data_IF_339641260960
#
_entry.id   IF_339641260960
#
_cell.length_a   1.000
_cell.length_b   1.000
_cell.length_c   1.000
_cell.angle_alpha   90.00
_cell.angle_beta   90.00
_cell.angle_gamma   90.00
#
_symmetry.space_group_name_H-M   'P 1'
#
loop_
_entity.id
_entity.type
_entity.pdbx_description
1 polymer ?
#
# COMPACT_ATOMS: atom_id res chain seq x y z
N UNK A 1 -21.33 34.72 25.88
CA UNK A 1 -21.47 34.43 24.34
C UNK A 1 -19.41 34.15 23.50
N UNK A 2 -18.76 35.62 24.01
CA UNK A 2 -17.43 35.55 23.49
C UNK A 2 -16.82 33.84 23.82
N UNK A 3 -16.62 33.30 24.65
CA UNK A 3 -15.88 32.47 25.04
C UNK A 3 -16.55 30.88 24.41
N UNK A 4 -17.71 30.86 24.00
CA UNK A 4 -18.17 29.36 23.50
C UNK A 4 -17.90 29.62 22.15
N UNK A 5 -17.90 30.82 21.82
CA UNK A 5 -17.27 30.68 19.91
C UNK A 5 -16.21 30.75 19.79
N UNK A 6 -15.33 31.04 20.52
CA UNK A 6 -13.45 30.78 21.16
C UNK A 6 -13.20 28.99 20.81
N UNK A 7 -14.26 28.62 21.69
CA UNK A 7 -13.91 27.31 22.12
C UNK A 7 -14.68 26.24 20.95
N UNK A 8 -15.51 27.11 20.49
CA UNK A 8 -15.98 26.16 18.85
C UNK A 8 -15.12 26.34 17.82
N UNK A 9 -14.74 27.24 17.73
CA UNK A 9 -13.30 27.62 16.79
C UNK A 9 -11.95 26.79 16.99
N UNK A 10 -11.53 26.67 18.24
CA UNK A 10 -10.48 25.77 18.85
C UNK A 10 -11.01 24.16 18.49
N UNK A 11 -12.26 23.70 18.54
CA UNK A 11 -12.36 22.88 18.10
C UNK A 11 -12.54 22.15 16.93
N UNK A 12 -13.11 23.41 15.75
CA UNK A 12 -13.10 23.16 14.48
C UNK A 12 -11.78 22.71 13.88
N UNK A 13 -10.70 23.89 14.68
CA UNK A 13 -9.29 23.72 14.04
C UNK A 13 -8.47 22.39 14.30
N UNK A 14 -9.00 21.85 15.52
CA UNK A 14 -8.42 21.03 15.82
C UNK A 14 -8.94 19.58 15.44
N UNK A 15 -10.03 19.74 14.91
CA UNK A 15 -10.66 18.30 13.76
C UNK A 15 -10.39 18.69 12.39
N UNK A 16 -9.73 19.17 12.11
CA UNK A 16 -9.26 20.18 10.74
C UNK A 16 -7.65 19.69 10.50
N UNK A 17 -7.39 19.74 11.83
CA UNK A 17 -5.90 18.64 11.81
C UNK A 17 -5.93 17.22 12.22
N UNK A 18 -6.81 16.98 12.79
CA UNK A 18 -6.64 15.06 12.80
C UNK A 18 -7.13 14.87 11.48
N UNK A 19 -7.90 15.48 10.63
CA UNK A 19 -8.41 14.69 9.34
C UNK A 19 -7.05 14.90 8.33
N UNK A 20 -6.57 16.21 8.38
CA UNK A 20 -4.89 16.53 7.45
C UNK A 20 -4.23 14.99 8.24
N UNK A 21 -3.86 15.31 8.96
CA UNK A 21 -3.43 14.01 9.67
C UNK A 21 -3.57 12.41 9.18
N UNK A 22 -4.87 12.24 9.80
CA UNK A 22 -5.37 11.19 8.95
C UNK A 22 -5.17 10.89 7.13
N UNK A 23 -5.49 11.80 6.74
CA UNK A 23 -5.19 11.86 5.05
C UNK A 23 -3.92 11.56 4.90
N UNK A 24 -3.29 11.92 5.12
CA UNK A 24 -1.64 12.33 4.92
C UNK A 24 -1.28 10.87 5.03
N UNK A 25 -1.52 10.17 6.19
CA UNK A 25 -1.27 8.73 6.69
C UNK A 25 -1.46 7.70 5.83
N UNK A 26 -2.64 8.06 5.20
CA UNK A 26 -3.74 6.92 4.44
C UNK A 26 -2.50 6.88 3.02
N UNK A 27 -2.36 8.42 2.47
CA UNK A 27 -1.68 8.68 1.37
C UNK A 27 -0.27 7.94 1.44
N UNK A 28 0.30 8.27 2.48
CA UNK A 28 2.13 7.43 2.74
C UNK A 28 1.33 5.98 2.55
N UNK A 29 0.48 5.09 3.53
CA UNK A 29 0.49 3.80 3.33
C UNK A 29 0.60 3.65 2.24
N UNK A 30 -0.57 3.94 1.40
CA UNK A 30 -0.56 3.74 -0.53
C UNK A 30 0.14 3.91 -1.39
N UNK A 31 0.82 4.83 -1.01
CA UNK A 31 2.42 5.20 -1.38
C UNK A 31 3.32 4.14 -1.40
N UNK A 32 3.76 3.63 -0.03
CA UNK A 32 4.20 2.61 0.20
C UNK A 32 3.40 1.08 -0.16
N UNK A 33 2.37 1.17 -0.05
CA UNK A 33 1.65 -0.45 -1.16
C UNK A 33 2.16 -0.69 -2.22
N UNK A 34 2.07 0.83 -3.20
CA UNK A 34 2.62 0.79 -4.21
C UNK A 34 3.95 0.62 -4.83
N UNK A 35 4.39 1.06 -3.89
CA UNK A 35 5.91 0.76 -4.07
C UNK A 35 6.15 -0.94 -3.96
N UNK A 36 6.02 -1.05 -3.08
CA UNK A 36 6.27 -3.02 -2.63
C UNK A 36 5.20 -3.60 -4.00
N UNK A 37 4.61 -3.23 -4.08
CA UNK A 37 3.88 -3.70 -5.43
C UNK A 37 4.75 -3.56 -6.95
N UNK A 38 5.33 -2.37 -6.47
CA UNK A 38 6.01 -2.37 -8.00
C UNK A 38 7.54 -3.33 -8.00
N UNK A 39 7.70 -3.47 -6.79
CA UNK A 39 8.79 -4.38 -6.51
C UNK A 39 8.77 -6.17 -6.72
N UNK A 40 7.89 -6.02 -6.35
CA UNK A 40 7.26 -7.40 -6.70
C UNK A 40 6.68 -7.88 -8.12
N UNK A 41 6.29 -6.90 -8.76
CA UNK A 41 6.11 -7.06 -10.16
C UNK A 41 7.38 -7.28 -11.19
N UNK A 42 8.53 -6.53 -10.36
CA UNK A 42 9.85 -6.79 -11.16
C UNK A 42 10.15 -8.01 -10.55
N UNK A 43 10.44 -8.42 -9.37
CA UNK A 43 10.82 -9.32 -8.95
C UNK A 43 10.24 -10.64 -9.77
N UNK A 44 9.22 -10.93 -9.67
CA UNK A 44 7.97 -11.60 -10.78
C UNK A 44 8.45 -11.44 -12.52
N UNK A 45 8.65 -10.70 -12.72
CA UNK A 45 9.26 -10.08 -13.97
C UNK A 45 10.27 -10.77 -14.11
N UNK A 46 11.44 -10.98 -13.34
CA UNK A 46 12.44 -11.42 -13.74
C UNK A 46 12.43 -12.61 -13.20
N UNK A 47 11.93 -13.37 -12.34
CA UNK A 47 11.67 -14.67 -12.71
C UNK A 47 11.47 -15.62 -14.05
N UNK A 48 10.52 -14.76 -14.35
CA UNK A 48 9.77 -15.55 -15.54
C UNK A 48 11.19 -15.22 -16.94
N UNK A 49 11.46 -14.08 -17.20
CA UNK A 49 13.10 -14.16 -17.94
C UNK A 49 13.78 -15.22 -17.62
N UNK A 50 14.04 -16.11 -16.46
CA UNK A 50 15.15 -17.18 -15.97
C UNK A 50 14.52 -17.93 -17.71
N UNK A 51 16.09 -18.82 -17.88
CA UNK A 51 16.45 -19.46 -19.11
C UNK A 51 14.98 -21.14 -18.93
N UNK A 52 15.21 -21.23 -17.53
CA UNK A 52 15.10 -22.24 -17.16
C UNK A 52 14.32 -21.90 -15.73
N UNK A 53 12.43 -22.62 -15.56
CA UNK A 53 12.13 -21.81 -14.66
C UNK A 53 11.16 -23.25 -14.14
N UNK A 54 11.21 -23.29 -13.05
CA UNK A 54 10.35 -24.55 -12.31
C UNK A 54 8.88 -24.28 -12.31
N UNK A 55 7.90 -25.39 -11.95
CA UNK A 55 6.48 -25.11 -11.90
C UNK A 55 6.49 -24.60 -10.11
N UNK A 56 6.77 -24.66 -9.42
CA UNK A 56 6.92 -24.12 -8.01
C UNK A 56 7.35 -22.83 -7.94
N UNK A 57 8.53 -22.25 -9.01
CA UNK A 57 8.48 -21.00 -9.13
C UNK A 57 7.11 -20.05 -10.26
N UNK A 58 6.40 -20.87 -10.78
CA UNK A 58 5.64 -20.70 -11.97
C UNK A 58 4.30 -20.25 -10.46
N UNK A 59 4.39 -21.02 -9.25
CA UNK A 59 3.46 -21.36 -8.53
C UNK A 59 2.79 -19.85 -7.88
N UNK A 60 4.93 -19.72 -7.01
CA UNK A 60 5.40 -18.44 -6.74
C UNK A 60 4.52 -17.30 -7.22
N UNK A 61 4.89 -17.13 -8.43
CA UNK A 61 4.62 -15.95 -9.35
C UNK A 61 3.16 -15.53 -9.29
N UNK A 62 2.62 -16.75 -9.55
CA UNK A 62 0.97 -16.02 -9.56
C UNK A 62 0.63 -16.01 -8.43
N UNK A 63 0.92 -17.13 -6.92
CA UNK A 63 0.97 -16.12 -5.59
C UNK A 63 1.59 -15.35 -5.32
N UNK A 64 1.64 -14.20 -5.61
CA UNK A 64 2.71 -13.29 -5.41
C UNK A 64 1.69 -11.89 -6.09
N UNK A 65 1.28 -12.34 -7.40
CA UNK A 65 0.76 -11.29 -8.42
C UNK A 65 -0.79 -11.67 -8.14
N UNK A 66 -1.32 -12.61 -7.08
CA UNK A 66 -2.50 -12.26 -6.94
C UNK A 66 -3.15 -11.66 -5.52
N UNK A 67 -1.53 -11.71 -4.53
CA UNK A 67 -1.68 -11.19 -3.41
C UNK A 67 -1.33 -9.11 -3.58
N UNK A 68 -1.62 -8.40 -4.79
CA UNK A 68 -1.59 -7.04 -5.11
C UNK A 68 -2.81 -6.86 -5.88
N UNK A 69 -3.35 -6.57 -4.93
CA UNK A 69 -5.17 -5.61 -5.65
C UNK A 69 -4.77 -4.43 -5.92
N UNK A 70 -5.30 -4.09 -7.25
CA UNK A 70 -5.16 -2.27 -7.96
C UNK A 70 -6.82 -1.40 -8.14
N UNK A 71 -7.13 -1.10 -6.91
CA UNK A 71 -8.85 -0.42 -6.45
C UNK A 71 -8.44 1.44 -7.05
N UNK A 72 -8.59 1.43 -7.86
CA UNK A 72 -8.14 2.87 -8.39
C UNK A 72 -6.83 3.74 -8.83
N UNK A 73 -6.61 3.94 -7.80
CA UNK A 73 -5.60 4.49 -7.87
C UNK A 73 -4.75 4.12 -6.89
N UNK A 74 -5.13 3.45 -5.80
CA UNK A 74 -4.77 2.97 -4.70
C UNK A 74 -4.25 1.61 -4.59
N UNK A 75 -3.29 1.04 -4.33
CA UNK A 75 -2.55 -0.28 -4.11
C UNK A 75 -2.91 -0.66 -2.94
N UNK A 76 -3.58 -2.32 -2.97
CA UNK A 76 -4.09 -2.89 -2.04
C UNK A 76 -3.08 -4.25 -1.70
N UNK A 77 -2.31 -4.07 -1.09
CA UNK A 77 -1.36 -5.39 -0.81
C UNK A 77 -1.24 -5.64 0.59
N UNK A 78 -1.46 -7.73 0.14
CA UNK A 78 -1.56 -8.46 1.58
C UNK A 78 0.00 -8.46 2.24
N UNK A 79 0.15 -8.33 3.34
CA UNK A 79 1.56 -8.18 3.74
C UNK A 79 1.45 -10.16 3.82
N UNK A 80 3.14 -10.16 2.62
CA UNK A 80 3.09 -11.76 2.58
C UNK A 80 4.91 -11.52 2.73
N UNK A 81 5.72 -12.56 3.74
CA UNK A 81 7.07 -12.18 4.18
C UNK A 81 7.59 -13.62 2.99
N UNK A 82 7.67 -13.39 1.54
CA UNK A 82 8.11 -14.67 0.81
C UNK A 82 9.33 -13.74 0.36
N UNK A 83 10.33 -14.06 0.42
CA UNK A 83 11.17 -12.85 0.52
C UNK A 83 11.78 -13.55 -1.54
N UNK A 84 11.65 -14.82 -1.27
CA UNK A 84 12.41 -15.51 -2.82
C UNK A 84 10.88 -16.70 -3.27
N UNK A 85 11.26 -17.18 -4.54
CA UNK A 85 11.00 -18.24 -4.91
C UNK A 85 12.08 -19.53 -4.39
N UNK A 86 11.32 -20.68 -4.09
CA UNK A 86 12.10 -21.87 -4.09
C UNK A 86 11.97 -22.50 -5.50
#
# INVERSE_FOLDING_TARGET
MQKEKRLKDLLRVGNCIVKNFQHKREEDVSDQALFFSQVDIKLVARVLRMSRITSEQLGWCQEKLNRIAFVGRKAHRETSFMPFPC
#
